data_IF_133235970638
#
_entry.id   IF_133235970638
#
_cell.length_a   1.000
_cell.length_b   1.000
_cell.length_c   1.000
_cell.angle_alpha   90.00
_cell.angle_beta   90.00
_cell.angle_gamma   90.00
#
_symmetry.space_group_name_H-M   'P 1'
#
loop_
_entity.id
_entity.type
_entity.pdbx_description
1 polymer ?
#
# COMPACT_ATOMS: atom_id res chain seq x y z
N UNK A 1 -3.13 24.31 33.10
CA UNK A 1 -2.48 23.19 32.52
C UNK A 1 -3.30 22.18 31.72
N UNK A 2 -4.30 21.72 32.85
CA UNK A 2 -4.95 20.35 32.75
C UNK A 2 -6.39 20.59 31.68
N UNK A 3 -6.27 22.09 31.42
CA UNK A 3 -7.11 22.34 30.41
C UNK A 3 -7.38 21.80 28.92
N UNK A 4 -5.79 22.57 28.91
CA UNK A 4 -4.76 22.32 27.77
C UNK A 4 -4.66 20.54 27.35
N UNK A 5 -4.24 20.12 28.19
CA UNK A 5 -4.40 19.13 28.67
C UNK A 5 -4.94 17.88 27.76
N UNK A 6 -6.49 18.09 28.60
CA UNK A 6 -7.64 17.68 27.76
C UNK A 6 -8.21 17.54 26.82
N UNK A 7 -7.75 19.18 26.15
CA UNK A 7 -8.05 19.44 24.54
C UNK A 7 -7.52 18.96 23.60
N UNK A 8 -6.21 18.80 23.97
CA UNK A 8 -5.45 18.56 22.39
C UNK A 8 -6.29 17.18 22.14
N UNK A 9 -6.39 17.54 20.62
CA UNK A 9 -6.97 15.80 20.22
C UNK A 9 -5.52 14.84 20.15
N UNK A 10 -3.87 15.45 20.43
CA UNK A 10 -3.18 14.43 20.20
C UNK A 10 -3.25 13.43 22.28
N UNK A 11 -2.92 11.83 21.80
CA UNK A 11 -2.40 11.47 23.10
C UNK A 11 -1.20 11.55 23.73
N UNK A 12 -1.34 12.06 25.22
CA UNK A 12 -0.65 12.38 25.51
C UNK A 12 -0.32 11.48 26.91
N UNK A 13 0.89 11.18 27.48
CA UNK A 13 1.26 10.92 28.90
C UNK A 13 2.29 11.22 29.17
N UNK A 14 2.02 11.68 31.14
CA UNK A 14 4.05 12.06 31.65
C UNK A 14 4.09 10.56 32.53
N UNK A 15 5.49 10.72 32.38
CA UNK A 15 5.77 9.91 32.82
C UNK A 15 7.06 9.27 33.90
N UNK A 16 7.39 9.37 34.79
CA UNK A 16 8.46 9.47 35.93
C UNK A 16 9.71 8.36 35.43
N UNK A 17 10.53 8.09 35.92
CA UNK A 17 12.10 8.19 35.61
C UNK A 17 12.56 6.46 35.81
N UNK A 18 11.31 5.51 35.85
CA UNK A 18 10.99 4.16 36.25
C UNK A 18 10.15 3.80 34.63
N UNK A 19 10.04 4.73 34.34
CA UNK A 19 8.60 4.47 32.54
C UNK A 19 7.25 4.17 33.13
N UNK A 20 6.64 4.98 34.27
CA UNK A 20 5.60 4.36 34.98
C UNK A 20 4.44 5.74 34.86
N UNK A 21 3.33 6.10 34.07
CA UNK A 21 2.79 6.71 33.74
C UNK A 21 2.15 7.48 35.02
N UNK A 22 2.17 8.33 34.99
CA UNK A 22 1.77 9.65 36.07
C UNK A 22 0.50 10.54 35.84
N UNK A 23 0.00 10.42 34.56
CA UNK A 23 -0.83 11.19 33.79
C UNK A 23 -0.53 11.02 32.34
N UNK A 24 -2.40 10.85 31.95
CA UNK A 24 -3.22 10.35 30.64
C UNK A 24 -3.82 11.23 30.25
N UNK A 25 -4.07 12.05 29.43
CA UNK A 25 -5.38 12.54 28.59
C UNK A 25 -6.58 11.75 28.58
N UNK A 26 -7.32 11.80 28.00
CA UNK A 26 -8.52 11.09 27.33
C UNK A 26 -8.27 10.61 25.94
N UNK A 27 -7.59 11.45 25.05
CA UNK A 27 -6.85 10.83 23.65
C UNK A 27 -6.18 9.55 23.87
N UNK A 28 -5.26 9.52 24.94
CA UNK A 28 -4.28 8.40 24.95
C UNK A 28 -4.82 7.89 25.66
N UNK A 29 -6.43 7.59 26.58
CA UNK A 29 -7.33 6.42 27.30
C UNK A 29 -7.31 5.77 25.83
N UNK A 30 -8.25 6.56 24.55
CA UNK A 30 -8.93 6.33 23.74
C UNK A 30 -7.90 5.32 22.90
N UNK A 31 -6.76 5.47 22.65
CA UNK A 31 -5.73 4.84 21.78
C UNK A 31 -5.79 3.76 22.20
N UNK A 32 -5.08 3.76 23.73
CA UNK A 32 -4.43 2.60 24.16
C UNK A 32 -5.23 1.99 25.25
N UNK A 33 -7.20 1.98 24.97
CA UNK A 33 -8.10 1.45 25.71
C UNK A 33 -8.40 0.09 26.06
N UNK A 34 -7.67 -1.34 25.44
CA UNK A 34 -7.57 -2.40 25.27
C UNK A 34 -6.11 -2.54 26.54
N UNK A 35 -5.24 -1.76 26.50
CA UNK A 35 -4.05 -2.11 27.47
C UNK A 35 -3.84 -0.95 28.55
N UNK A 36 -4.71 -0.06 28.53
CA UNK A 36 -4.61 1.00 29.55
C UNK A 36 -6.24 1.84 29.83
N UNK A 37 -6.39 1.48 30.98
CA UNK A 37 -7.93 1.94 31.62
C UNK A 37 -7.61 3.83 32.27
N UNK A 38 -8.88 4.02 32.54
CA UNK A 38 -8.41 5.01 33.66
C UNK A 38 -8.17 4.96 35.01
N UNK A 39 -7.99 3.78 35.65
CA UNK A 39 -7.07 3.47 36.79
C UNK A 39 -6.04 3.12 36.54
N UNK A 40 -5.14 3.23 35.27
CA UNK A 40 -4.35 3.29 34.84
C UNK A 40 -2.99 3.91 35.77
N UNK A 41 -3.26 5.08 35.79
CA UNK A 41 -2.47 5.92 37.17
C UNK A 41 -2.09 4.92 38.72
N UNK A 42 -3.35 4.76 39.07
CA UNK A 42 -3.81 4.90 40.19
C UNK A 42 -3.24 2.85 40.36
N UNK A 43 -3.06 2.16 39.29
CA UNK A 43 -2.21 0.61 39.28
C UNK A 43 -0.92 0.87 38.93
N UNK A 44 -0.15 2.13 38.57
CA UNK A 44 1.43 2.37 38.35
C UNK A 44 1.59 1.30 36.76
N UNK A 45 0.49 1.76 36.76
CA UNK A 45 1.05 0.83 34.64
C UNK A 45 2.55 1.30 34.32
N UNK A 46 3.17 0.85 33.64
CA UNK A 46 4.41 1.24 33.03
C UNK A 46 3.84 1.47 31.57
N UNK A 47 4.55 2.49 30.80
CA UNK A 47 4.21 2.82 29.25
C UNK A 47 4.59 2.07 28.52
N UNK A 48 5.98 1.14 28.68
CA UNK A 48 6.08 0.09 27.92
C UNK A 48 5.37 -1.10 27.51
N UNK A 49 4.04 -1.69 28.58
CA UNK A 49 2.90 -1.91 28.13
C UNK A 49 1.83 -1.54 27.46
N UNK A 50 1.96 -0.49 26.44
CA UNK A 50 1.19 -0.13 25.05
C UNK A 50 2.10 0.19 24.13
N UNK A 51 3.37 -0.86 23.83
CA UNK A 51 4.44 -0.49 23.09
C UNK A 51 4.88 -2.20 22.84
N UNK A 52 4.32 -2.68 21.37
CA UNK A 52 4.92 -3.81 20.93
C UNK A 52 6.11 -4.50 21.75
N UNK A 53 6.11 -5.56 21.90
CA UNK A 53 7.30 -6.46 22.73
C UNK A 53 8.94 -6.13 21.89
N UNK A 54 8.62 -5.70 20.52
CA UNK A 54 9.86 -6.18 19.50
C UNK A 54 10.72 -4.14 20.00
N UNK A 55 9.77 -3.28 19.89
CA UNK A 55 9.76 -2.26 19.98
C UNK A 55 10.26 -1.40 21.73
N UNK A 56 10.48 -2.24 22.60
CA UNK A 56 10.69 -1.68 24.06
C UNK A 56 11.67 -1.27 24.15
N UNK A 57 12.81 -1.78 23.43
CA UNK A 57 14.20 -1.77 23.82
C UNK A 57 14.33 0.04 23.59
N UNK A 58 13.99 0.63 21.81
CA UNK A 58 14.09 1.32 21.43
C UNK A 58 13.13 2.45 22.47
N UNK A 59 12.28 2.15 22.81
CA UNK A 59 11.33 3.17 23.95
C UNK A 59 12.57 3.07 25.64
N UNK A 60 13.02 2.16 25.80
CA UNK A 60 13.81 2.40 27.15
C UNK A 60 15.09 3.27 26.82
N UNK A 61 15.53 3.21 25.71
CA UNK A 61 16.65 4.37 24.96
C UNK A 61 16.60 5.74 25.12
N UNK A 62 14.68 6.36 24.41
CA UNK A 62 14.50 7.08 24.28
C UNK A 62 14.35 7.58 25.55
N UNK A 63 13.61 7.09 26.98
CA UNK A 63 13.34 7.37 27.76
C UNK A 63 14.65 7.61 28.71
N UNK A 64 15.87 6.83 28.74
CA UNK A 64 17.00 7.04 29.09
C UNK A 64 17.73 8.52 27.96
N UNK A 65 17.58 9.08 27.00
CA UNK A 65 18.09 10.20 26.91
C UNK A 65 17.01 11.34 26.87
N UNK A 66 15.86 11.19 27.03
CA UNK A 66 14.98 11.99 27.79
C UNK A 66 15.53 12.47 29.28
N UNK A 67 15.91 11.47 30.36
CA UNK A 67 16.06 11.54 31.73
C UNK A 67 17.83 12.27 31.51
N UNK A 68 18.45 12.35 30.45
CA UNK A 68 19.75 12.71 30.11
C UNK A 68 19.72 14.10 29.80
N UNK A 69 18.20 14.85 29.13
CA UNK A 69 17.86 16.38 28.76
C UNK A 69 17.96 16.14 27.14
N UNK A 70 18.13 14.93 26.50
CA UNK A 70 18.89 15.31 25.20
C UNK A 70 17.69 16.04 24.24
N UNK A 71 17.76 17.04 23.72
CA UNK A 71 16.62 18.00 22.58
C UNK A 71 16.18 17.09 21.40
N UNK A 72 17.12 16.15 21.08
CA UNK A 72 16.66 15.38 19.81
C UNK A 72 16.60 13.77 20.28
N UNK A 73 15.23 13.39 20.58
CA UNK A 73 15.26 12.08 20.99
C UNK A 73 14.32 11.74 19.02
N UNK A 74 14.85 10.53 18.84
CA UNK A 74 14.63 10.39 17.26
C UNK A 74 13.12 9.47 17.88
N UNK A 75 12.18 9.79 16.95
CA UNK A 75 10.23 9.14 16.79
C UNK A 75 10.55 7.50 16.88
N UNK A 76 9.67 6.78 17.91
CA UNK A 76 9.93 5.01 17.81
C UNK A 76 7.64 4.96 16.99
N UNK A 77 8.55 4.30 15.61
CA UNK A 77 7.42 3.90 15.07
C UNK A 77 6.80 2.28 15.42
N UNK A 78 5.79 2.20 15.85
CA UNK A 78 5.41 0.87 16.62
C UNK A 78 4.19 0.29 15.90
N UNK A 79 3.39 -0.68 16.18
CA UNK A 79 2.44 -1.19 16.35
C UNK A 79 1.68 -1.35 17.96
N UNK A 80 0.40 -1.34 17.77
CA UNK A 80 -0.41 -1.63 18.81
C UNK A 80 -0.14 -3.22 19.69
N UNK A 81 0.04 -3.40 20.80
CA UNK A 81 0.34 -4.40 21.05
C UNK A 81 -0.67 -5.75 20.41
N UNK A 82 -2.05 -5.12 20.76
CA UNK A 82 -3.47 -6.25 20.52
C UNK A 82 -3.35 -6.18 18.98
N UNK A 83 -2.86 -5.44 18.03
CA UNK A 83 -3.62 -5.06 16.80
C UNK A 83 -2.24 -4.58 15.50
N UNK A 84 -1.72 -5.43 15.17
CA UNK A 84 -0.53 -5.21 14.30
C UNK A 84 -0.70 -4.61 13.05
N UNK A 85 -2.16 -4.19 12.96
CA UNK A 85 -2.50 -3.02 11.78
C UNK A 85 -2.50 -1.80 11.66
N UNK A 86 -2.88 -1.97 13.01
CA UNK A 86 -2.93 -0.29 13.75
C UNK A 86 -1.07 0.35 13.85
N UNK A 87 -1.01 1.03 13.42
CA UNK A 87 0.64 1.94 13.79
C UNK A 87 0.47 3.14 15.03
N UNK A 88 1.36 3.21 15.47
CA UNK A 88 1.20 4.48 16.28
C UNK A 88 2.90 4.66 16.58
N UNK A 89 2.90 6.42 16.43
CA UNK A 89 4.51 6.79 16.43
C UNK A 89 4.54 7.48 17.49
N UNK A 90 5.21 6.97 18.37
CA UNK A 90 5.97 7.71 19.43
C UNK A 90 7.04 8.80 20.09
N UNK A 91 6.40 9.88 20.76
CA UNK A 91 7.54 11.62 20.53
C UNK A 91 8.21 10.98 22.12
N UNK A 92 9.41 11.08 22.25
CA UNK A 92 9.43 11.18 24.09
C UNK A 92 10.28 12.53 24.21
N UNK A 93 9.89 13.64 24.78
CA UNK A 93 10.39 14.54 25.39
C UNK A 93 10.65 14.94 27.05
N UNK A 94 11.66 15.41 26.94
CA UNK A 94 12.53 15.63 28.25
C UNK A 94 11.65 16.73 29.34
N UNK A 95 11.16 16.35 30.25
CA UNK A 95 10.58 17.39 31.14
C UNK A 95 11.96 18.78 31.74
N UNK A 96 11.28 19.88 31.62
CA UNK A 96 12.38 21.09 31.69
C UNK A 96 11.63 21.51 32.75
N UNK A 97 12.72 21.18 34.11
CA UNK A 97 12.04 21.97 35.59
C UNK A 97 12.02 23.51 35.50
N UNK A 98 10.81 24.20 35.23
CA UNK A 98 11.08 25.31 35.97
C UNK A 98 10.99 25.27 37.73
N UNK A 99 12.29 25.53 38.31
CA UNK A 99 12.24 25.68 39.79
C UNK A 99 11.05 25.34 40.43
N UNK A 100 10.81 24.02 41.54
CA UNK A 100 9.87 24.06 42.06
C UNK A 100 8.15 23.98 42.69
N UNK A 101 7.88 23.54 41.28
CA UNK A 101 6.32 23.18 41.37
C UNK A 101 6.27 21.60 41.12
N UNK A 102 4.78 20.83 40.97
CA UNK A 102 4.33 19.83 41.13
C UNK A 102 4.65 18.69 40.14
N UNK A 103 5.52 18.75 39.71
CA UNK A 103 6.46 18.33 38.21
C UNK A 103 7.60 17.17 38.70
N UNK A 104 7.92 17.34 39.84
CA UNK A 104 9.40 16.70 40.55
C UNK A 104 9.18 15.24 40.07
N UNK A 105 8.29 14.67 39.93
CA UNK A 105 8.77 13.42 39.44
C UNK A 105 8.40 12.72 37.93
N UNK A 106 8.01 13.76 37.32
CA UNK A 106 8.14 13.47 35.87
C UNK A 106 9.57 13.80 35.02
N UNK A 107 9.33 13.02 33.90
CA UNK A 107 10.85 12.67 33.66
C UNK A 107 11.32 12.98 32.06
N UNK A 108 9.32 12.52 31.87
CA UNK A 108 9.03 12.72 30.48
C UNK A 108 7.78 13.08 30.06
N UNK A 109 7.59 13.85 28.84
CA UNK A 109 6.31 13.94 28.26
C UNK A 109 6.10 12.79 27.15
N UNK A 110 4.99 12.09 26.84
CA UNK A 110 5.29 10.99 25.66
C UNK A 110 3.70 11.67 24.93
N UNK A 111 3.82 11.81 23.28
CA UNK A 111 2.83 12.02 22.27
C UNK A 111 3.08 10.82 21.59
N UNK A 112 1.80 10.08 21.49
CA UNK A 112 1.26 9.52 20.99
C UNK A 112 0.73 9.42 19.78
N UNK A 113 0.99 9.10 18.17
CA UNK A 113 0.18 9.09 17.14
C UNK A 113 -0.27 8.38 16.38
N UNK A 114 -1.70 8.20 16.06
CA UNK A 114 -2.11 6.96 15.41
C UNK A 114 -1.25 7.35 13.70
N UNK A 115 -0.52 6.28 13.00
CA UNK A 115 -0.06 6.80 11.81
C UNK A 115 -0.62 5.55 10.88
N UNK A 116 -2.27 5.30 10.81
CA UNK A 116 -2.32 3.80 10.56
C UNK A 116 -2.87 4.17 9.35
N UNK A 117 -3.45 5.47 8.86
CA UNK A 117 -3.86 5.75 7.70
C UNK A 117 -2.88 6.38 7.17
N UNK A 118 -1.89 7.09 7.43
CA UNK A 118 -0.69 7.87 6.66
C UNK A 118 0.00 6.58 6.35
N UNK A 119 0.33 5.62 6.52
CA UNK A 119 1.05 4.09 6.22
C UNK A 119 0.58 3.54 5.15
N UNK A 120 -0.76 3.51 5.48
CA UNK A 120 -1.59 3.13 4.03
C UNK A 120 -2.04 3.88 2.75
N UNK A 121 -1.96 4.99 2.96
CA UNK A 121 -1.42 5.65 1.76
C UNK A 121 -0.45 5.88 1.34
N UNK A 122 1.12 6.07 1.92
CA UNK A 122 2.15 5.77 1.93
C UNK A 122 2.32 4.74 0.99
N UNK A 123 1.70 3.57 1.29
CA UNK A 123 1.93 2.25 0.66
C UNK A 123 1.52 2.35 -0.84
N UNK A 124 0.31 2.69 -0.69
CA UNK A 124 -0.82 3.02 -2.02
C UNK A 124 0.09 3.99 -2.76
N UNK A 125 0.47 4.65 -2.80
CA UNK A 125 1.37 6.11 -3.10
C UNK A 125 2.68 5.45 -3.79
N UNK A 126 3.28 4.61 -3.05
CA UNK A 126 4.41 3.63 -3.89
C UNK A 126 3.98 2.99 -4.26
N UNK A 127 2.96 1.96 -4.19
CA UNK A 127 2.10 1.16 -5.47
C UNK A 127 1.29 1.78 -7.15
N UNK A 128 0.92 2.86 -6.85
CA UNK A 128 1.11 3.62 -7.86
C UNK A 128 2.33 4.10 -8.75
N UNK A 129 2.94 4.35 -8.08
CA UNK A 129 4.46 4.77 -8.73
C UNK A 129 5.25 3.90 -9.27
N UNK A 130 5.46 2.89 -8.49
CA UNK A 130 5.59 1.51 -9.08
C UNK A 130 4.82 1.80 -10.67
N UNK A 131 3.50 1.35 -10.52
CA UNK A 131 2.68 0.75 -11.18
C UNK A 131 2.46 1.79 -12.69
N UNK A 132 3.25 3.30 -12.52
CA UNK A 132 3.45 4.38 -13.41
C UNK A 132 4.82 3.91 -14.00
N UNK A 133 6.00 3.50 -13.41
CA UNK A 133 7.33 3.84 -13.62
C UNK A 133 7.03 2.58 -14.78
N UNK A 134 6.74 1.44 -13.88
CA UNK A 134 6.35 -0.03 -15.22
C UNK A 134 5.44 0.55 -16.18
N UNK A 135 4.39 1.01 -16.31
CA UNK A 135 3.25 1.63 -17.38
C UNK A 135 4.63 2.53 -18.37
N UNK A 136 5.27 3.43 -18.40
CA UNK A 136 5.81 4.29 -18.86
C UNK A 136 6.89 3.57 -19.49
N UNK A 137 8.00 2.65 -18.50
CA UNK A 137 8.42 1.53 -19.79
C UNK A 137 7.86 0.36 -20.58
N UNK A 138 6.82 0.34 -20.22
CA UNK A 138 6.00 -0.71 -21.14
C UNK A 138 5.43 -0.08 -22.17
N UNK A 139 5.42 1.07 -22.12
CA UNK A 139 4.94 1.99 -23.43
C UNK A 139 5.87 2.41 -24.18
N UNK A 140 7.41 2.62 -23.85
CA UNK A 140 8.21 2.75 -24.56
C UNK A 140 8.58 1.06 -25.76
N UNK A 141 8.86 0.64 -24.98
CA UNK A 141 9.10 -1.28 -25.34
C UNK A 141 8.18 -1.57 -26.24
N UNK A 142 7.21 -1.32 -25.68
CA UNK A 142 5.55 -2.63 -26.68
C UNK A 142 5.69 -1.23 -28.18
N UNK A 143 6.14 0.44 -28.05
CA UNK A 143 6.21 0.40 -29.59
C UNK A 143 7.30 0.46 -30.24
N UNK A 144 8.56 -0.83 -29.58
CA UNK A 144 9.33 -0.71 -30.53
C UNK A 144 9.17 -2.44 -30.95
N UNK A 145 8.53 -3.04 -30.48
CA UNK A 145 8.27 -4.74 -31.00
C UNK A 145 6.80 -4.64 -31.36
N UNK A 146 6.16 -3.63 -31.50
CA UNK A 146 4.90 -3.02 -32.48
C UNK A 146 5.60 -2.85 -33.40
N UNK A 147 6.96 -2.40 -33.95
CA UNK A 147 7.70 -1.56 -34.93
C UNK A 147 8.42 -2.90 -35.61
N UNK A 148 8.84 -3.74 -34.99
CA UNK A 148 9.53 -5.36 -34.93
C UNK A 148 8.19 -6.41 -35.72
N UNK A 149 7.52 -6.31 -35.06
CA UNK A 149 6.08 -7.31 -35.41
C UNK A 149 5.55 -6.83 -36.73
N UNK A 150 5.55 -5.61 -37.17
CA UNK A 150 4.76 -4.92 -38.35
C UNK A 150 5.66 -5.51 -39.04
N UNK A 151 6.98 -5.20 -39.22
CA UNK A 151 7.85 -5.28 -40.19
C UNK A 151 7.92 -7.37 -40.89
N UNK A 152 8.06 -8.18 -39.59
CA UNK A 152 7.79 -9.30 -39.24
C UNK A 152 6.45 -10.08 -40.28
N UNK A 153 5.23 -9.05 -40.19
CA UNK A 153 3.74 -9.85 -40.53
C UNK A 153 3.87 -9.31 -42.17
N UNK A 154 4.62 -7.39 -42.39
CA UNK A 154 4.68 -7.23 -43.55
C UNK A 154 5.54 -8.31 -44.66
N UNK A 155 6.74 -8.67 -43.90
CA UNK A 155 7.63 -9.69 -44.94
C UNK A 155 7.20 -10.92 -44.88
N UNK A 156 5.90 -11.31 -44.12
CA UNK A 156 5.46 -12.81 -44.31
C UNK A 156 4.67 -12.72 -45.20
N UNK A 157 3.80 -11.68 -45.53
CA UNK A 157 2.73 -11.24 -46.19
C UNK A 157 3.61 -10.99 -47.61
N UNK A 158 4.27 -10.65 -47.42
CA UNK A 158 5.33 -10.46 -48.89
C UNK A 158 5.69 -11.78 -49.70
N UNK A 159 5.89 -12.55 -49.06
CA UNK A 159 6.20 -14.23 -49.23
C UNK A 159 5.23 -15.02 -49.28
N UNK A 160 4.18 -14.37 -48.84
CA UNK A 160 2.95 -15.08 -49.15
C UNK A 160 2.16 -15.01 -50.43
N UNK A 161 2.33 -13.56 -51.02
CA UNK A 161 2.12 -13.32 -52.14
C UNK A 161 2.78 -14.14 -53.19
N UNK A 162 4.35 -14.46 -53.22
CA UNK A 162 5.18 -15.12 -54.21
C UNK A 162 5.07 -16.79 -53.72
N UNK A 163 4.87 -17.15 -53.12
CA UNK A 163 4.49 -18.62 -52.51
C UNK A 163 3.09 -19.46 -53.02
N UNK A 164 2.89 -20.53 -53.58
CA UNK A 164 1.67 -21.04 -53.76
C UNK A 164 1.31 -21.88 -52.86
N UNK A 165 0.37 -22.48 -52.46
CA UNK A 165 -0.11 -23.24 -51.11
C UNK A 165 0.37 -24.71 -51.21
N UNK A 166 1.04 -24.50 -52.36
CA UNK A 166 1.63 -26.16 -52.62
C UNK A 166 3.34 -26.22 -52.33
N UNK A 167 3.80 -25.02 -52.32
CA UNK A 167 4.97 -24.70 -51.81
C UNK A 167 5.19 -25.31 -50.97
N UNK A 168 6.81 -26.06 -50.31
CA UNK A 168 6.69 -26.73 -48.74
C UNK A 168 7.07 -25.65 -47.92
N UNK A 169 7.59 -24.13 -48.33
CA UNK A 169 7.80 -23.24 -47.45
C UNK A 169 6.29 -22.54 -46.86
N UNK A 170 5.03 -22.56 -47.66
CA UNK A 170 4.45 -22.11 -47.54
C UNK A 170 3.32 -22.34 -45.84
N UNK A 171 3.18 -23.23 -45.39
CA UNK A 171 3.22 -23.50 -44.23
C UNK A 171 4.14 -22.74 -43.25
N UNK A 172 5.21 -22.96 -42.98
CA UNK A 172 6.73 -22.16 -42.01
C UNK A 172 6.34 -20.63 -42.15
N UNK A 173 5.97 -19.97 -43.42
CA UNK A 173 5.48 -18.83 -43.55
C UNK A 173 4.30 -18.35 -42.82
N UNK A 174 3.35 -19.13 -42.79
CA UNK A 174 2.10 -18.96 -42.42
C UNK A 174 2.75 -18.99 -40.95
N UNK A 175 2.67 -19.79 -40.72
CA UNK A 175 3.49 -20.25 -38.78
C UNK A 175 4.27 -19.17 -38.51
N UNK A 176 5.26 -18.51 -39.05
CA UNK A 176 5.79 -17.15 -38.53
C UNK A 176 4.69 -16.17 -38.72
N UNK A 177 3.78 -15.61 -39.19
CA UNK A 177 2.98 -14.73 -39.69
C UNK A 177 2.01 -14.86 -38.49
N UNK A 178 1.55 -15.61 -37.74
CA UNK A 178 0.46 -16.46 -36.97
C UNK A 178 1.59 -15.77 -35.50
N UNK A 179 2.57 -16.51 -35.59
CA UNK A 179 3.26 -16.17 -34.09
C UNK A 179 3.59 -14.17 -33.84
N UNK A 180 3.79 -13.75 -34.88
CA UNK A 180 3.85 -12.54 -35.42
C UNK A 180 2.40 -12.16 -34.53
N UNK A 181 1.29 -12.26 -35.17
CA UNK A 181 0.45 -11.78 -34.85
C UNK A 181 -0.12 -12.05 -33.81
N UNK A 182 0.25 -12.92 -32.64
CA UNK A 182 0.23 -13.90 -31.46
C UNK A 182 0.85 -13.07 -30.54
N UNK A 183 1.93 -12.40 -30.97
CA UNK A 183 2.86 -11.68 -30.62
C UNK A 183 2.57 -10.00 -30.11
N UNK A 184 2.27 -9.73 -31.43
CA UNK A 184 0.96 -8.29 -31.40
C UNK A 184 0.19 -8.17 -30.55
N UNK A 185 -0.53 -9.30 -30.14
CA UNK A 185 -1.98 -9.11 -29.44
C UNK A 185 -1.35 -9.16 -28.46
N UNK A 186 0.01 -9.93 -27.58
CA UNK A 186 0.48 -9.84 -26.50
C UNK A 186 0.58 -8.38 -25.79
N UNK A 187 1.60 -8.11 -26.85
CA UNK A 187 2.19 -6.67 -26.36
C UNK A 187 1.30 -5.37 -26.12
N UNK A 188 -0.28 -5.44 -26.98
CA UNK A 188 -1.08 -4.76 -26.79
C UNK A 188 -2.05 -4.93 -25.68
N UNK A 189 -1.82 -6.23 -24.94
CA UNK A 189 -2.58 -6.94 -23.67
C UNK A 189 -1.61 -6.03 -22.74
N UNK A 190 -0.47 -6.07 -22.69
CA UNK A 190 0.85 -5.75 -22.12
C UNK A 190 0.52 -3.83 -21.94
N UNK A 191 0.15 -3.50 -23.22
CA UNK A 191 0.00 -1.92 -22.98
C UNK A 191 -1.06 -1.21 -21.82
N UNK A 192 -2.68 -2.45 -22.24
CA UNK A 192 -3.68 -2.40 -21.71
C UNK A 192 -3.41 -2.51 -19.86
N UNK A 193 -2.27 -3.10 -19.36
CA UNK A 193 -2.47 -3.13 -18.35
C UNK A 193 -1.85 -2.30 -17.86
N UNK A 194 -0.88 -1.20 -18.81
CA UNK A 194 0.13 -0.44 -18.57
C UNK A 194 0.07 1.05 -18.06
N UNK A 195 -1.39 1.50 -19.23
CA UNK A 195 -1.74 2.53 -19.12
C UNK A 195 -3.03 3.20 -18.33
N UNK A 196 -2.86 4.14 -17.87
CA UNK A 196 -3.97 4.46 -17.28
C UNK A 196 -4.76 5.20 -18.61
N UNK A 197 -5.47 3.80 -18.80
CA UNK A 197 -7.08 4.43 -20.18
C UNK A 197 -7.97 5.55 -19.43
N UNK A 198 -7.28 6.43 -20.46
CA UNK A 198 -8.01 7.77 -20.41
C UNK A 198 -9.77 7.20 -20.88
N UNK A 199 -10.49 6.71 -20.05
CA UNK A 199 -12.13 6.22 -20.74
C UNK A 199 -12.34 7.53 -21.55
N UNK A 200 -12.77 7.02 -23.02
CA UNK A 200 -13.59 7.22 -23.64
C UNK A 200 -15.01 6.66 -23.56
N UNK A 201 -16.04 7.42 -23.06
CA UNK A 201 -17.24 7.01 -23.32
C UNK A 201 -17.59 6.48 -23.95
N UNK A 202 -18.03 5.57 -24.66
CA UNK A 202 -18.15 5.08 -26.36
C UNK A 202 -19.73 4.28 -25.72
N UNK A 203 -21.18 4.55 -26.68
CA UNK A 203 -22.26 3.85 -26.54
C UNK A 203 -22.01 2.23 -26.83
N UNK A 204 -21.84 1.35 -25.97
CA UNK A 204 -21.52 -0.09 -26.56
C UNK A 204 -23.02 -0.77 -26.35
N UNK A 205 -23.52 -1.97 -27.22
CA UNK A 205 -23.83 -3.43 -26.89
C UNK A 205 -23.46 -4.16 -25.97
N UNK A 206 -24.55 -4.19 -25.04
CA UNK A 206 -23.55 -4.97 -23.63
C UNK A 206 -23.63 -6.68 -24.10
N UNK A 207 -24.46 -6.83 -25.10
CA UNK A 207 -24.34 -8.23 -25.69
C UNK A 207 -23.16 -8.57 -26.09
N UNK A 208 -23.18 -8.08 -26.80
CA UNK A 208 -21.34 -8.40 -27.86
C UNK A 208 -20.44 -8.35 -26.99
N UNK A 209 -20.37 -7.20 -25.96
CA UNK A 209 -19.08 -6.66 -24.93
C UNK A 209 -18.91 -8.25 -24.48
N UNK A 210 -20.43 -8.73 -23.71
CA UNK A 210 -20.17 -10.01 -22.88
C UNK A 210 -19.62 -10.94 -23.79
N UNK A 211 -20.38 -11.55 -24.71
CA UNK A 211 -19.65 -12.63 -25.69
C UNK A 211 -18.71 -12.28 -25.89
N UNK A 212 -17.77 -11.23 -26.18
CA UNK A 212 -16.15 -11.59 -26.53
C UNK A 212 -15.64 -11.69 -24.95
N UNK A 213 -15.93 -10.82 -23.69
CA UNK A 213 -15.55 -11.23 -22.91
C UNK A 213 -15.94 -12.84 -22.72
N UNK A 214 -16.79 -13.40 -22.41
CA UNK A 214 -17.15 -14.64 -22.62
C UNK A 214 -16.05 -15.92 -23.25
N UNK A 215 -16.06 -15.26 -24.80
CA UNK A 215 -14.65 -15.96 -25.48
C UNK A 215 -13.38 -16.13 -24.79
N UNK A 216 -12.93 -14.89 -23.80
CA UNK A 216 -11.51 -14.21 -23.56
C UNK A 216 -11.54 -15.20 -22.22
N UNK A 217 -12.85 -15.27 -21.46
CA UNK A 217 -12.83 -15.79 -20.34
C UNK A 217 -12.77 -17.81 -20.59
N UNK A 218 -13.47 -17.96 -21.19
CA UNK A 218 -13.47 -19.92 -21.92
C UNK A 218 -12.27 -19.87 -22.08
N UNK A 219 -11.26 -19.42 -22.72
CA UNK A 219 -9.94 -19.66 -23.47
C UNK A 219 -8.78 -19.28 -21.68
N UNK A 220 -9.23 -18.46 -20.99
CA UNK A 220 -8.22 -18.85 -19.65
C UNK A 220 -8.45 -19.85 -18.36
N UNK A 221 -9.86 -19.88 -18.26
CA UNK A 221 -10.55 -20.99 -17.12
C UNK A 221 -9.90 -22.53 -17.87
N UNK A 222 -9.90 -22.83 -19.42
CA UNK A 222 -9.50 -23.97 -19.54
C UNK A 222 -10.40 -25.04 -19.31
N UNK A 223 -10.98 -26.15 -20.06
CA UNK A 223 -11.69 -27.12 -20.14
C UNK A 223 -12.47 -27.55 -19.19
N UNK A 224 -11.92 -27.67 -17.78
CA UNK A 224 -12.63 -27.79 -16.83
C UNK A 224 -13.29 -27.09 -15.78
N UNK A 225 -13.72 -26.14 -15.76
CA UNK A 225 -14.38 -25.23 -15.70
C UNK A 225 -15.01 -24.78 -16.73
N UNK A 226 -16.80 -24.81 -16.74
CA UNK A 226 -17.82 -24.41 -17.10
C UNK A 226 -18.24 -23.22 -17.18
N UNK A 227 -18.48 -22.13 -17.62
CA UNK A 227 -18.63 -20.12 -17.82
C UNK A 227 -19.98 -20.39 -18.48
N UNK A 228 -21.16 -19.87 -17.95
CA UNK A 228 -22.44 -19.75 -18.01
C UNK A 228 -22.39 -18.40 -17.57
N UNK A 229 -22.87 -17.73 -19.14
CA UNK A 229 -23.26 -16.46 -18.75
C UNK A 229 -25.10 -15.77 -18.81
N UNK A 230 -25.34 -15.76 -18.11
CA UNK A 230 -26.89 -15.40 -18.18
C UNK A 230 -27.06 -13.38 -17.96
N UNK A 231 -27.92 -13.24 -19.04
CA UNK A 231 -28.18 -11.52 -19.38
C UNK A 231 -29.55 -11.63 -19.46
N UNK A 232 -30.15 -10.56 -19.17
CA UNK A 232 -31.52 -11.16 -19.08
C UNK A 232 -31.95 -9.81 -20.16
N UNK A 233 -32.95 -9.96 -21.14
CA UNK A 233 -33.48 -9.57 -22.62
C UNK A 233 -33.66 -7.74 -22.24
N UNK A 234 -34.03 -6.90 -21.48
CA UNK A 234 -33.90 -5.95 -21.33
C UNK A 234 -32.93 -4.87 -20.10
N UNK A 235 -31.91 -5.33 -21.47
CA UNK A 235 -31.05 -4.32 -20.55
C UNK A 235 -30.18 -4.01 -22.23
#
# INVERSE_FOLDING_TARGET
FTRFFNSTPMAIASVDQTGRILRTNAPFLSLFSRAVDSGAVERHIRLDSVIHERDREAFATALERAKQRQAEIAPIDTVLPDDAERHVRFYVHPVVDHAGGEGAEEAAIVYAVETTEQKALEAQMAQSQKMQAVGQLAGGIAHDFNNVLTAIIMASDLLLTNHRPSDPSFPDIMNIKQNANRAASLVRQLLAFSRRQTLRPEVLNLTDVLADLRMLLARLVGNDISLKVEHGSDL
#
